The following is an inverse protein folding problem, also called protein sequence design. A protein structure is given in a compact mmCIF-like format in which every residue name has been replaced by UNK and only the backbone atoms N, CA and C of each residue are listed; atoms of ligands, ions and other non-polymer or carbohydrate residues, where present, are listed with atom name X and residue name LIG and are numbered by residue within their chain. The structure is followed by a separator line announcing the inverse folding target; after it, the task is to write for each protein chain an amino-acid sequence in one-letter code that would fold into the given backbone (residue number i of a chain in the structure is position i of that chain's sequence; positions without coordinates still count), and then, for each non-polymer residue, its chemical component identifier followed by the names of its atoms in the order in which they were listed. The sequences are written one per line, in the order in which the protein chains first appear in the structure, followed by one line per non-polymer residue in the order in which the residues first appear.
data_IF_121169447772
#
_entry.id   IF_121169447772
#
_cell.length_a   1.000
_cell.length_b   1.000
_cell.length_c   1.000
_cell.angle_alpha   90.00
_cell.angle_beta   90.00
_cell.angle_gamma   90.00
#
_symmetry.space_group_name_H-M   'P 1'
#
loop_
_entity.id
_entity.type
_entity.pdbx_description
1 polymer ?
#
# COMPACT_ATOMS: atom_id res chain seq x y z
N UNK A 1 -4.11 -26.39 54.51
CA UNK A 1 -2.73 -26.20 53.30
C UNK A 1 -3.52 -26.60 52.54
N UNK A 2 -3.29 -25.49 51.44
CA UNK A 2 -4.14 -25.38 50.27
C UNK A 2 -3.01 -24.65 49.35
N UNK A 3 -2.22 -25.21 48.55
CA UNK A 3 -1.31 -24.44 47.62
C UNK A 3 -1.65 -23.98 46.30
N UNK A 4 -1.54 -22.42 46.73
CA UNK A 4 -2.07 -21.31 45.25
C UNK A 4 -1.01 -21.53 44.06
N UNK A 5 -1.68 -21.59 43.30
CA UNK A 5 -1.60 -21.80 42.01
C UNK A 5 -1.08 -20.64 41.31
N UNK A 6 0.19 -20.52 41.58
CA UNK A 6 0.73 -19.10 40.30
C UNK A 6 0.59 -19.22 39.40
N UNK A 7 -0.06 -18.94 38.31
CA UNK A 7 0.05 -18.77 37.05
C UNK A 7 0.66 -17.71 37.12
N UNK A 8 1.82 -18.05 36.31
CA UNK A 8 3.46 -16.95 35.95
C UNK A 8 2.66 -16.67 34.71
N UNK A 9 1.89 -15.56 34.72
CA UNK A 9 1.37 -14.65 33.06
C UNK A 9 2.68 -14.86 32.62
N UNK A 10 2.98 -15.27 31.81
CA UNK A 10 4.54 -15.30 30.93
C UNK A 10 3.98 -14.12 30.31
N UNK A 11 3.60 -13.12 29.82
CA UNK A 11 3.65 -11.84 29.16
C UNK A 11 4.74 -11.90 28.44
N UNK A 12 5.79 -12.50 27.28
CA UNK A 12 6.21 -12.47 26.42
C UNK A 12 6.17 -10.79 26.49
N UNK A 13 7.12 -10.01 26.94
CA UNK A 13 7.75 -8.80 26.14
C UNK A 13 8.10 -8.93 25.09
N UNK A 14 7.25 -8.73 23.85
CA UNK A 14 7.46 -9.24 22.38
C UNK A 14 6.73 -7.47 22.31
N UNK A 15 8.28 -6.80 21.69
CA UNK A 15 8.54 -5.78 21.23
C UNK A 15 7.10 -5.43 19.91
N UNK A 16 6.81 -3.89 20.09
CA UNK A 16 6.01 -4.39 19.21
C UNK A 16 6.81 -3.81 17.22
N UNK A 17 5.70 -4.76 16.79
CA UNK A 17 6.61 -5.35 15.70
C UNK A 17 5.57 -4.23 14.78
N UNK A 18 6.67 -3.80 13.75
CA UNK A 18 5.92 -2.75 12.64
C UNK A 18 5.95 -3.35 10.97
N UNK A 19 4.89 -3.76 10.42
CA UNK A 19 5.25 -4.49 9.14
C UNK A 19 4.97 -3.50 7.97
N UNK A 20 5.77 -3.07 6.69
CA UNK A 20 5.53 -2.55 5.87
C UNK A 20 5.55 -3.40 4.37
N UNK A 21 3.91 -2.82 3.66
CA UNK A 21 3.67 -3.33 2.60
C UNK A 21 4.54 -3.01 1.18
N UNK A 22 5.28 -3.94 0.48
CA UNK A 22 5.79 -3.82 -0.67
C UNK A 22 4.87 -4.12 -1.74
N UNK A 23 5.28 -3.64 -3.14
CA UNK A 23 4.67 -4.32 -4.61
C UNK A 23 5.43 -5.53 -4.44
N UNK A 24 4.88 -6.22 -4.79
CA UNK A 24 6.07 -7.41 -5.64
C UNK A 24 6.40 -7.58 -7.07
N UNK A 25 6.56 -6.63 -7.20
CA UNK A 25 7.77 -6.44 -9.04
C UNK A 25 8.97 -5.83 -8.24
N UNK A 26 9.94 -6.30 -8.70
CA UNK A 26 11.52 -5.74 -8.64
C UNK A 26 11.73 -4.16 -8.60
N UNK A 27 10.26 -3.62 -9.11
CA UNK A 27 10.76 -1.71 -9.72
C UNK A 27 9.78 -1.00 -8.72
N UNK A 28 9.14 -1.44 -7.72
CA UNK A 28 7.97 -0.20 -7.27
C UNK A 28 8.79 0.39 -6.82
N UNK A 29 8.39 1.36 -6.01
CA UNK A 29 8.84 2.43 -5.47
C UNK A 29 8.69 2.06 -4.20
N UNK A 30 10.70 1.92 -3.67
CA UNK A 30 10.96 1.47 -2.00
C UNK A 30 10.09 2.10 -1.09
N UNK A 31 9.59 1.48 -0.41
CA UNK A 31 8.78 1.86 0.74
C UNK A 31 9.22 3.62 1.18
N UNK A 32 8.55 4.45 1.34
CA UNK A 32 8.88 5.54 1.50
C UNK A 32 9.88 5.53 3.12
N UNK A 33 10.72 6.78 2.82
CA UNK A 33 11.48 6.69 4.17
C UNK A 33 10.45 7.16 5.29
N UNK A 34 9.19 7.02 5.78
CA UNK A 34 8.30 7.00 6.52
C UNK A 34 8.96 6.74 7.78
N UNK A 35 10.22 7.29 8.16
CA UNK A 35 10.40 7.21 9.55
C UNK A 35 9.51 6.76 10.52
N UNK A 36 9.77 5.47 11.11
CA UNK A 36 8.42 5.47 11.92
C UNK A 36 8.58 6.00 13.31
N UNK A 37 7.62 6.03 13.87
CA UNK A 37 7.53 6.41 15.70
C UNK A 37 9.87 5.98 16.23
N UNK A 38 9.82 6.31 17.65
CA UNK A 38 10.94 6.01 17.82
C UNK A 38 10.94 4.83 18.51
N UNK A 39 12.01 3.61 18.47
CA UNK A 39 12.61 2.86 18.69
C UNK A 39 13.52 1.80 17.79
N UNK A 40 14.84 1.93 17.82
CA UNK A 40 15.79 0.53 16.86
C UNK A 40 15.36 -0.63 16.09
N UNK A 41 13.67 -0.59 15.71
CA UNK A 41 13.66 -1.74 14.47
C UNK A 41 12.79 -1.54 13.66
N UNK A 42 13.45 -1.95 12.27
CA UNK A 42 13.02 -1.47 11.03
C UNK A 42 12.21 -2.57 11.06
N UNK A 43 10.86 -1.70 9.96
CA UNK A 43 9.72 -2.25 9.89
C UNK A 43 9.78 -3.94 9.27
N UNK A 44 9.53 -5.03 9.22
CA UNK A 44 9.61 -5.92 8.66
C UNK A 44 8.70 -5.62 7.20
N UNK A 45 9.01 -6.07 5.74
CA UNK A 45 9.13 -6.00 4.76
C UNK A 45 8.29 -7.02 4.22
N UNK A 46 7.10 -7.05 3.68
CA UNK A 46 6.26 -8.14 3.03
C UNK A 46 5.48 -7.91 2.02
N UNK A 47 5.38 -9.11 0.73
CA UNK A 47 4.81 -8.60 -0.78
C UNK A 47 3.39 -8.43 -0.06
N UNK A 48 2.70 -7.71 -1.09
CA UNK A 48 1.32 -7.27 -1.01
C UNK A 48 0.55 -8.44 -0.83
N UNK A 49 1.08 -9.58 -1.86
CA UNK A 49 0.30 -10.88 -2.36
C UNK A 49 0.74 -11.55 -0.85
N UNK A 50 1.48 -11.42 0.12
CA UNK A 50 1.67 -12.43 1.39
C UNK A 50 1.00 -11.69 2.49
N UNK A 51 0.36 -10.63 2.39
CA UNK A 51 -1.04 -9.93 3.43
C UNK A 51 -1.96 -11.04 3.58
N UNK A 52 -1.76 -11.84 3.96
CA UNK A 52 -2.75 -12.77 4.67
C UNK A 52 -3.25 -12.69 5.82
N UNK A 53 -4.00 -13.65 6.22
CA UNK A 53 -4.81 -13.85 7.91
C UNK A 53 -3.69 -14.80 8.10
N UNK A 54 -3.01 -15.55 7.72
CA UNK A 54 -2.04 -16.41 8.45
C UNK A 54 -0.59 -15.65 8.73
N UNK A 55 -0.16 -14.87 7.90
CA UNK A 55 0.88 -13.53 8.33
C UNK A 55 0.89 -12.93 9.24
N UNK A 56 -0.39 -12.53 9.33
CA UNK A 56 -0.71 -11.45 10.34
C UNK A 56 -1.20 -12.34 11.66
N UNK A 57 -1.68 -13.41 11.97
CA UNK A 57 -1.72 -14.07 13.16
C UNK A 57 -0.12 -14.37 13.76
N UNK A 58 0.42 -15.18 12.70
CA UNK A 58 2.34 -15.34 13.02
C UNK A 58 2.67 -14.09 13.52
N UNK A 59 2.74 -13.09 12.79
CA UNK A 59 3.57 -11.43 12.94
C UNK A 59 2.98 -10.87 14.08
N UNK A 60 1.57 -11.11 14.20
CA UNK A 60 1.11 -9.93 15.30
C UNK A 60 1.11 -8.51 15.36
N UNK A 61 1.67 -7.88 13.80
CA UNK A 61 1.91 -6.67 13.73
C UNK A 61 1.18 -5.59 14.57
N UNK A 62 1.49 -4.82 15.40
CA UNK A 62 0.99 -3.79 16.00
C UNK A 62 0.65 -1.92 14.90
N UNK A 63 1.26 -2.58 13.92
CA UNK A 63 1.35 -1.39 12.80
C UNK A 63 1.46 -2.08 11.51
N UNK A 64 0.82 -1.84 10.69
CA UNK A 64 0.96 -2.04 9.18
C UNK A 64 1.02 -0.44 8.17
N UNK A 65 2.24 -0.85 7.73
CA UNK A 65 2.53 0.69 6.72
C UNK A 65 2.47 -0.06 5.31
N UNK A 66 1.81 0.90 4.60
CA UNK A 66 1.36 0.67 3.27
C UNK A 66 1.13 1.91 2.51
N UNK A 67 1.13 2.13 1.05
CA UNK A 67 0.97 3.24 0.37
C UNK A 67 -0.59 3.33 -0.01
N UNK A 68 -0.91 4.63 -0.32
CA UNK A 68 -1.83 5.01 -0.78
C UNK A 68 -2.70 4.32 -2.33
N UNK A 69 -1.64 4.22 -2.90
CA UNK A 69 -1.49 3.27 -4.34
C UNK A 69 -0.42 2.93 -4.56
N UNK A 70 0.03 2.07 -5.21
CA UNK A 70 0.94 1.71 -5.39
C UNK A 70 0.83 0.86 -7.23
N UNK A 71 1.58 0.41 -8.27
CA UNK A 71 1.58 -0.59 -9.10
C UNK A 71 0.83 -1.63 -9.23
N UNK A 72 0.75 -2.30 -7.73
CA UNK A 72 0.18 -3.69 -7.88
C UNK A 72 -0.74 -3.72 -6.66
N UNK A 73 -1.12 -2.68 -5.88
CA UNK A 73 -2.30 -2.58 -4.98
C UNK A 73 -2.41 -1.26 -4.67
N UNK A 74 -3.62 -0.50 -4.04
CA UNK A 74 -3.69 -0.06 -3.32
C UNK A 74 -4.48 -0.09 -1.98
N UNK A 75 -4.57 0.99 -1.14
CA UNK A 75 -4.97 1.38 0.04
C UNK A 75 -6.67 0.66 0.11
N UNK A 76 -7.37 0.12 -0.40
CA UNK A 76 -8.52 -0.11 -0.10
C UNK A 76 -8.50 -2.28 -0.21
N UNK A 77 -7.37 -2.92 -1.47
CA UNK A 77 -6.95 -4.16 -1.35
C UNK A 77 -6.55 -4.45 -0.07
N UNK A 78 -5.48 -3.69 0.97
CA UNK A 78 -4.81 -3.59 2.04
C UNK A 78 -6.01 -3.84 2.96
N UNK A 79 -6.70 -2.50 3.16
CA UNK A 79 -7.51 -2.44 3.97
C UNK A 79 -8.65 -3.42 3.75
N UNK A 80 -9.61 -4.43 2.46
CA UNK A 80 -10.27 -5.31 2.46
C UNK A 80 -9.17 -6.61 3.24
N UNK A 81 -8.33 -6.95 2.86
CA UNK A 81 -7.64 -8.08 3.36
C UNK A 81 -6.99 -7.90 4.99
N UNK A 82 -6.90 -6.65 5.66
CA UNK A 82 -6.92 -6.22 6.83
C UNK A 82 -8.11 -6.80 7.95
N UNK A 83 -9.40 -6.09 7.25
CA UNK A 83 -10.34 -5.77 7.82
C UNK A 83 -11.22 -7.93 8.00
N UNK A 84 -10.74 -8.21 6.80
CA UNK A 84 -11.21 -9.38 6.50
C UNK A 84 -10.57 -10.45 7.56
N UNK A 85 -8.95 -10.03 7.73
CA UNK A 85 -8.58 -10.56 8.68
C UNK A 85 -9.03 -10.11 10.48
N UNK A 86 -9.87 -9.55 10.81
CA UNK A 86 -10.32 -8.79 11.61
C UNK A 86 -9.15 -8.24 12.79
N UNK A 87 -7.70 -7.24 11.91
CA UNK A 87 -7.00 -6.69 12.56
C UNK A 87 -7.21 -5.53 13.43
N UNK A 88 -6.28 -5.34 14.48
CA UNK A 88 -6.81 -4.48 15.25
C UNK A 88 -5.23 -3.97 15.44
N UNK A 89 -4.75 -3.74 14.66
CA UNK A 89 -3.59 -2.57 15.06
C UNK A 89 -4.05 -1.32 14.18
N UNK A 90 -2.81 -0.54 14.02
CA UNK A 90 -2.75 0.77 13.21
C UNK A 90 -2.02 0.43 11.52
N UNK A 91 -2.69 1.62 11.32
CA UNK A 91 -2.62 1.24 9.57
C UNK A 91 -2.17 2.76 9.54
N UNK A 92 -0.92 2.70 9.07
CA UNK A 92 -0.74 3.94 8.72
C UNK A 92 -0.22 3.39 6.65
N UNK A 93 -0.88 4.77 6.44
CA UNK A 93 -1.15 5.27 5.00
C UNK A 93 -0.11 6.34 4.56
N UNK A 94 0.63 5.56 3.82
CA UNK A 94 1.96 6.84 2.79
C UNK A 94 1.23 7.33 1.31
N UNK A 95 1.36 8.55 1.40
CA UNK A 95 0.70 8.84 0.33
C UNK A 95 1.47 10.31 -0.34
N UNK A 96 1.76 10.96 -1.77
CA UNK A 96 2.24 12.14 -2.03
C UNK A 96 1.25 12.54 -1.47
N UNK A 97 2.34 14.36 -1.38
CA UNK A 97 1.10 15.36 -0.96
C UNK A 97 -0.32 15.51 -1.85
N UNK A 98 -1.14 15.77 -0.77
CA UNK A 98 -2.51 15.47 -1.48
C UNK A 98 -3.24 16.95 -1.05
N UNK A 99 -4.39 17.16 -2.42
CA UNK A 99 -4.94 18.37 -1.86
C UNK A 99 -5.74 18.39 -0.51
N UNK A 100 -6.15 17.19 -0.86
CA UNK A 100 -7.89 16.97 0.02
C UNK A 100 -7.21 15.43 1.01
N UNK A 101 -6.30 15.26 1.52
CA UNK A 101 -5.78 14.49 2.68
C UNK A 101 -7.18 13.67 3.45
N UNK A 102 -7.85 14.52 3.76
CA UNK A 102 -9.43 14.21 5.19
C UNK A 102 -10.05 13.87 3.94
N UNK A 103 -10.28 14.10 2.86
CA UNK A 103 -11.57 13.29 2.12
C UNK A 103 -10.86 11.39 2.24
N UNK A 104 -10.05 11.56 1.76
CA UNK A 104 -9.37 10.00 1.05
C UNK A 104 -9.88 9.06 2.95
N UNK A 105 -9.07 9.75 3.61
CA UNK A 105 -9.52 9.33 5.15
C UNK A 105 -10.99 8.72 5.20
N UNK A 106 -11.56 9.95 5.10
CA UNK A 106 -13.09 10.07 5.55
C UNK A 106 -13.84 8.85 4.82
N UNK A 107 -13.25 8.44 3.74
CA UNK A 107 -14.21 7.23 2.53
C UNK A 107 -13.20 6.46 2.96
N UNK A 108 -12.14 5.66 3.54
CA UNK A 108 -11.63 4.88 4.13
C UNK A 108 -12.16 4.63 5.19
N UNK A 109 -12.53 5.22 6.34
CA UNK A 109 -13.29 5.04 7.40
C UNK A 109 -14.48 4.94 7.24
N UNK A 110 -15.33 5.28 6.38
CA UNK A 110 -16.23 5.05 6.19
C UNK A 110 -17.00 3.34 5.80
N UNK A 111 -15.79 2.96 4.92
CA UNK A 111 -15.82 1.54 4.08
C UNK A 111 -15.20 0.74 5.19
N UNK A 112 -13.89 1.01 6.06
CA UNK A 112 -13.38 0.08 6.91
C UNK A 112 -13.62 0.97 8.48
N UNK A 113 -14.65 0.76 9.10
CA UNK A 113 -14.87 1.58 10.48
C UNK A 113 -14.19 0.94 11.47
N UNK A 114 -13.64 -0.15 11.18
CA UNK A 114 -12.84 -1.33 12.42
C UNK A 114 -11.56 -0.99 12.43
N UNK A 115 -10.71 -0.26 11.13
CA UNK A 115 -9.15 0.12 11.59
C UNK A 115 -8.97 1.09 12.21
N UNK A 116 -7.49 1.03 12.77
CA UNK A 116 -7.11 2.61 13.21
C UNK A 116 -6.24 2.97 12.13
N UNK A 117 -6.87 4.34 11.40
CA UNK A 117 -6.42 4.54 10.24
C UNK A 117 -5.93 5.99 10.17
N UNK A 118 -4.34 5.71 9.53
CA UNK A 118 -3.55 7.55 9.69
C UNK A 118 -2.91 7.30 8.72
N UNK A 119 -3.05 8.65 7.67
CA UNK A 119 -2.45 8.99 6.86
C UNK A 119 -1.01 9.88 6.89
N UNK A 120 0.08 9.67 6.28
CA UNK A 120 1.25 10.34 6.11
C UNK A 120 1.65 11.10 4.78
N UNK A 121 1.41 12.10 4.91
CA UNK A 121 1.56 12.74 3.41
C UNK A 121 2.69 13.33 3.55
N UNK A 122 3.94 13.53 4.52
CA UNK A 122 4.95 14.14 4.73
C UNK A 122 6.25 13.33 4.10
N UNK A 123 6.11 12.37 3.16
CA UNK A 123 6.95 11.40 2.12
C UNK A 123 7.51 11.99 1.51
N UNK A 124 9.17 12.12 1.99
CA UNK A 124 9.67 13.10 0.51
C UNK A 124 10.02 11.86 -0.66
N UNK A 125 9.22 12.41 -1.58
CA UNK A 125 9.06 11.48 -2.60
C UNK A 125 10.56 11.32 -3.50
N UNK A 126 10.88 10.28 -2.80
CA UNK A 126 12.55 9.76 -3.59
C UNK A 126 12.32 9.37 -5.15
N UNK A 127 12.83 9.69 -6.05
CA UNK A 127 13.17 10.16 -7.26
C UNK A 127 11.82 9.15 -8.46
N UNK A 128 11.73 7.87 -7.77
CA UNK A 128 10.98 6.92 -7.96
C UNK A 128 9.72 7.09 -8.51
N UNK A 129 9.21 7.77 -7.43
CA UNK A 129 7.66 8.46 -7.14
C UNK A 129 7.42 9.90 -8.46
N UNK A 130 8.22 10.39 -9.07
CA UNK A 130 8.37 11.40 -10.22
C UNK A 130 8.01 10.36 -11.79
N UNK A 131 8.70 9.27 -12.07
CA UNK A 131 8.74 8.68 -13.04
C UNK A 131 6.76 8.08 -12.70
N UNK A 132 6.30 7.91 -11.69
CA UNK A 132 4.64 7.30 -11.67
C UNK A 132 3.57 8.58 -11.69
N UNK A 133 4.12 10.04 -10.82
CA UNK A 133 3.31 10.91 -11.45
C UNK A 133 3.12 11.37 -12.72
N UNK A 134 4.35 11.34 -13.63
CA UNK A 134 5.04 11.63 -15.30
C UNK A 134 4.07 10.28 -15.89
N UNK A 135 3.45 9.35 -15.44
CA UNK A 135 3.07 8.65 -15.98
C UNK A 135 1.42 8.67 -15.74
N UNK A 136 1.36 8.98 -14.95
CA UNK A 136 -0.51 9.52 -14.77
C UNK A 136 -0.68 11.21 -15.11
N UNK A 137 0.03 11.58 -15.75
CA UNK A 137 0.12 13.10 -15.99
C UNK A 137 0.14 12.83 -17.53
N UNK A 138 0.93 12.11 -17.88
CA UNK A 138 0.90 11.80 -19.53
C UNK A 138 -0.67 11.75 -19.98
N UNK A 139 -1.12 12.92 -20.53
CA UNK A 139 -2.24 12.28 -21.57
C UNK A 139 -2.27 11.03 -22.28
N UNK A 140 -3.18 10.15 -22.26
CA UNK A 140 -3.03 8.98 -23.21
C UNK A 140 -3.02 9.75 -24.44
N UNK A 141 -2.23 9.59 -25.50
CA UNK A 141 -2.03 10.60 -26.46
C UNK A 141 -2.70 8.98 -27.19
N UNK A 142 -4.14 9.89 -27.74
CA UNK A 142 -5.09 8.89 -28.57
C UNK A 142 -4.44 7.80 -29.80
N UNK A 143 -4.81 6.64 -30.39
CA UNK A 143 -4.76 6.20 -31.19
C UNK A 143 -3.85 6.11 -32.50
N UNK A 144 -3.49 4.91 -33.20
CA UNK A 144 -2.15 5.20 -34.20
C UNK A 144 -3.65 5.67 -35.46
N UNK A 145 -3.57 6.81 -36.15
CA UNK A 145 -4.30 7.17 -36.75
C UNK A 145 -3.91 6.32 -38.34
N UNK A 146 -4.84 4.86 -38.54
CA UNK A 146 -4.55 4.08 -39.65
C UNK A 146 -4.19 5.17 -40.91
N UNK A 147 -3.15 5.35 -41.48
CA UNK A 147 -3.06 5.55 -42.92
C UNK A 147 -3.75 5.00 -44.07
N UNK A 148 -4.81 5.06 -44.21
CA UNK A 148 -5.63 4.54 -45.59
C UNK A 148 -4.62 4.49 -46.69
N UNK A 149 -4.23 3.14 -47.23
CA UNK A 149 -3.71 3.42 -47.90
C UNK A 149 -4.30 3.59 -49.43
N UNK A 150 -4.40 5.16 -50.01
CA UNK A 150 -4.96 4.85 -51.16
C UNK A 150 -3.82 4.41 -52.44
N UNK A 151 -4.44 3.35 -53.18
CA UNK A 151 -3.63 3.00 -54.02
C UNK A 151 -4.51 3.70 -55.50
N UNK A 152 -3.45 4.87 -55.95
CA UNK A 152 -3.57 5.30 -57.23
C UNK A 152 -3.44 3.86 -58.43
N UNK A 153 -4.56 3.55 -58.99
CA UNK A 153 -4.95 2.73 -60.42
C UNK A 153 -4.46 3.87 -61.54
N UNK A 154 -3.83 3.85 -62.32
CA UNK A 154 -3.66 4.64 -63.47
C UNK A 154 -3.09 4.09 -64.47
N UNK A 155 -4.02 2.97 -64.96
CA UNK A 155 -3.93 2.80 -66.76
C UNK A 155 -5.08 1.46 -66.89
N UNK A 156 -5.96 2.38 -67.67
CA UNK A 156 -6.95 2.15 -68.94
C UNK A 156 -6.96 2.70 -70.45
N UNK A 157 -6.52 2.25 -71.27
CA UNK A 157 -6.33 3.17 -72.71
C UNK A 157 -8.27 2.49 -73.08
N UNK A 158 -8.51 3.06 -73.93
CA UNK A 158 -9.66 3.61 -74.96
C UNK A 158 -9.71 2.16 -75.98
#
# INVERSE_FOLDING_TARGET
MGRLMNHSDTRRNAQPVSVSVVGCGDSGPIAPQCTPAPANLAPVQICYKDVAPEMLQKVQPCEVICWLCCADYDVYDIAERLSAARYSGRVTICAPDLLRPEHVLWELRRDFPTLDLKLMTEAPLTDTTATYLDGIAAPTASEPTGSEGRSDDPDQPI
#
